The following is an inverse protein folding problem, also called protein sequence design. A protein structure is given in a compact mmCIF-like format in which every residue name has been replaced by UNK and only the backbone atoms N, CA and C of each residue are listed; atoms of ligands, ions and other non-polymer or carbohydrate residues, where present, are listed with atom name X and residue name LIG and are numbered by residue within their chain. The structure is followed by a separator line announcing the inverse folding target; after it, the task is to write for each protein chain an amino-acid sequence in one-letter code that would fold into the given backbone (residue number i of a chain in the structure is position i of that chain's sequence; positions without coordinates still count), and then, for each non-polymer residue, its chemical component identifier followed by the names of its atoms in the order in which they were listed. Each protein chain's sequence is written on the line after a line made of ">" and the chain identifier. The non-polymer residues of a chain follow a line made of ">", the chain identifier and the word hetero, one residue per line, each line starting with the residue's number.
data_IF_621156922533
#
_entry.id   IF_621156922533
#
_cell.length_a   1.000
_cell.length_b   1.000
_cell.length_c   1.000
_cell.angle_alpha   90.00
_cell.angle_beta   90.00
_cell.angle_gamma   90.00
#
_symmetry.space_group_name_H-M   'P 1'
#
loop_
_entity.id
_entity.type
_entity.pdbx_description
1 polymer ?
#
# COMPACT_ATOMS: atom_id res chain seq x y z
N UNK A 1 -19.44 41.29 -10.01
CA UNK A 1 -20.52 40.56 -8.82
C UNK A 1 -21.27 39.84 -9.24
N UNK A 2 -21.55 38.22 -8.85
CA UNK A 2 -20.30 37.60 -7.71
C UNK A 2 -19.93 35.89 -8.33
N UNK A 3 -18.83 35.55 -7.46
CA UNK A 3 -18.95 33.93 -7.09
C UNK A 3 -18.71 32.78 -8.43
N UNK A 4 -17.61 32.34 -7.94
CA UNK A 4 -17.09 31.34 -8.75
C UNK A 4 -17.80 30.20 -7.57
N UNK A 5 -18.34 29.16 -7.66
CA UNK A 5 -18.80 28.08 -7.01
C UNK A 5 -17.45 27.62 -6.25
N UNK A 6 -17.12 27.51 -5.21
CA UNK A 6 -16.09 27.21 -4.15
C UNK A 6 -16.69 25.70 -3.59
N UNK A 7 -16.87 24.72 -4.44
CA UNK A 7 -17.31 23.38 -4.58
C UNK A 7 -16.25 22.88 -3.46
N UNK A 8 -16.49 22.18 -2.53
CA UNK A 8 -15.93 21.26 -1.91
C UNK A 8 -14.38 20.57 -1.93
N UNK A 9 -13.61 20.68 -2.25
CA UNK A 9 -12.10 20.30 -3.08
C UNK A 9 -11.91 19.02 -1.45
N UNK A 10 -11.95 18.01 -2.10
CA UNK A 10 -11.62 16.82 -1.54
C UNK A 10 -10.08 16.88 -0.72
N UNK A 11 -9.22 17.88 -1.42
CA UNK A 11 -8.00 18.51 -1.35
C UNK A 11 -8.02 19.28 -0.09
N UNK A 12 -8.89 19.97 0.05
CA UNK A 12 -9.84 20.76 1.48
C UNK A 12 -9.86 20.12 2.77
N UNK A 13 -10.33 19.25 2.59
CA UNK A 13 -11.04 18.61 3.26
C UNK A 13 -9.81 17.39 3.85
N UNK A 14 -8.95 17.18 3.46
CA UNK A 14 -7.61 16.27 3.24
C UNK A 14 -6.72 17.07 4.55
N UNK A 15 -6.80 18.44 3.72
CA UNK A 15 -5.51 19.87 4.77
C UNK A 15 -6.57 19.95 6.28
N UNK A 16 -7.30 20.43 5.74
CA UNK A 16 -8.03 20.39 7.35
C UNK A 16 -8.20 19.33 8.27
N UNK A 17 -8.11 17.58 7.82
CA UNK A 17 -8.32 16.80 9.04
C UNK A 17 -6.71 16.53 9.57
N UNK A 18 -5.84 16.99 8.59
CA UNK A 18 -3.97 16.75 9.03
C UNK A 18 -4.18 17.89 10.36
N UNK A 19 -4.94 19.15 9.75
CA UNK A 19 -4.50 19.96 11.02
C UNK A 19 -5.39 19.85 12.05
N UNK A 20 -6.60 18.88 12.15
CA UNK A 20 -7.41 18.27 13.34
C UNK A 20 -6.64 17.08 14.20
N UNK A 21 -5.88 16.82 13.27
CA UNK A 21 -4.77 14.86 13.96
C UNK A 21 -3.44 15.59 13.97
N UNK A 22 -3.30 17.19 13.80
CA UNK A 22 -2.03 17.75 14.07
C UNK A 22 -1.74 18.51 15.56
N UNK A 23 -3.43 18.95 15.84
CA UNK A 23 -3.49 18.95 17.17
C UNK A 23 -2.70 18.22 18.42
N UNK A 24 -3.47 16.72 18.17
CA UNK A 24 -2.74 15.92 19.09
C UNK A 24 -1.36 15.33 18.95
N UNK A 25 -0.50 15.78 17.53
CA UNK A 25 0.93 15.43 17.49
C UNK A 25 1.58 16.62 17.87
N UNK A 26 1.17 18.03 17.92
CA UNK A 26 2.00 19.38 18.46
C UNK A 26 2.12 19.15 19.78
N UNK A 27 1.61 17.95 20.84
CA UNK A 27 1.90 17.84 22.05
C UNK A 27 2.74 16.78 22.17
N UNK A 28 3.46 15.93 20.68
CA UNK A 28 4.20 15.09 20.86
C UNK A 28 5.51 15.44 19.85
N UNK A 29 5.46 17.05 19.95
CA UNK A 29 6.51 17.49 18.43
C UNK A 29 7.43 18.57 19.09
N UNK A 30 7.36 19.01 20.12
CA UNK A 30 8.19 20.34 20.30
C UNK A 30 8.87 20.07 21.74
N UNK A 31 9.50 19.28 22.02
CA UNK A 31 10.67 19.21 23.13
C UNK A 31 11.68 18.16 22.51
N UNK A 32 12.78 18.64 22.59
CA UNK A 32 14.25 18.28 22.27
C UNK A 32 14.32 17.43 23.69
N UNK A 33 13.62 16.28 24.26
CA UNK A 33 14.15 15.10 25.62
C UNK A 33 13.97 14.17 24.66
N UNK A 34 14.80 13.54 24.79
CA UNK A 34 15.05 12.37 23.59
C UNK A 34 13.81 11.84 24.17
N UNK A 35 13.41 11.09 22.94
CA UNK A 35 13.01 9.44 22.90
C UNK A 35 14.05 8.69 23.29
N UNK A 36 14.49 8.57 24.94
CA UNK A 36 14.97 7.78 25.47
C UNK A 36 14.13 6.39 25.35
N UNK A 37 13.32 5.71 24.37
CA UNK A 37 12.86 4.49 24.48
C UNK A 37 13.46 4.01 25.57
N UNK A 38 12.96 3.52 26.68
CA UNK A 38 13.21 2.74 27.95
C UNK A 38 13.71 1.70 26.88
N UNK A 39 14.21 0.98 27.39
CA UNK A 39 15.00 -0.14 26.80
C UNK A 39 14.31 -1.34 27.31
N UNK A 40 13.03 -1.33 26.82
CA UNK A 40 12.36 -2.67 27.16
C UNK A 40 13.07 -3.64 26.29
N UNK A 41 13.59 -4.99 27.18
CA UNK A 41 14.22 -6.08 26.48
C UNK A 41 12.67 -6.49 25.73
N UNK A 42 12.62 -6.04 24.25
CA UNK A 42 11.93 -6.02 23.18
C UNK A 42 12.23 -7.59 22.86
N UNK A 43 11.86 -8.87 22.99
CA UNK A 43 11.61 -9.70 22.35
C UNK A 43 12.12 -9.35 20.94
N UNK A 44 12.84 -10.19 20.21
CA UNK A 44 13.49 -9.83 18.91
C UNK A 44 12.49 -9.62 18.27
N UNK A 45 11.94 -9.14 16.91
CA UNK A 45 10.78 -9.43 16.31
C UNK A 45 11.36 -10.74 15.60
N UNK A 46 10.62 -12.03 15.50
CA UNK A 46 10.90 -13.02 14.81
C UNK A 46 10.21 -13.38 13.77
N UNK A 47 11.05 -12.77 12.84
CA UNK A 47 10.51 -13.27 10.99
C UNK A 47 9.77 -14.43 10.78
N UNK A 48 8.91 -14.46 10.24
CA UNK A 48 8.37 -16.08 10.13
C UNK A 48 9.38 -16.43 8.87
N UNK A 49 9.08 -18.03 9.17
CA UNK A 49 10.54 -18.60 7.91
C UNK A 49 10.22 -18.63 6.80
N UNK A 50 8.73 -18.63 6.37
CA UNK A 50 8.31 -18.57 5.01
C UNK A 50 8.79 -17.42 4.45
N UNK A 51 9.02 -16.13 4.98
CA UNK A 51 9.60 -15.01 4.26
C UNK A 51 11.13 -15.35 3.57
N UNK A 52 11.70 -16.38 4.15
CA UNK A 52 13.25 -16.63 4.04
C UNK A 52 13.01 -17.92 2.59
N UNK A 53 12.10 -18.30 3.30
CA UNK A 53 11.32 -19.81 1.93
C UNK A 53 11.05 -18.94 0.30
N UNK A 54 10.11 -17.66 0.54
CA UNK A 54 9.91 -17.21 -0.30
C UNK A 54 11.28 -16.19 -1.23
N UNK A 55 11.87 -15.94 -0.18
CA UNK A 55 13.37 -14.86 -0.48
C UNK A 55 13.97 -15.82 -1.37
N UNK A 56 14.46 -17.16 -1.19
CA UNK A 56 15.09 -18.12 -2.08
C UNK A 56 14.45 -19.12 -3.15
N UNK A 57 13.30 -18.88 -3.49
CA UNK A 57 12.30 -19.53 -3.62
C UNK A 57 12.79 -18.97 -5.77
N UNK A 58 12.78 -20.17 -6.72
CA UNK A 58 13.29 -19.80 -8.15
C UNK A 58 12.36 -18.71 -8.51
N UNK A 59 12.99 -17.54 -9.40
CA UNK A 59 11.86 -16.82 -9.91
C UNK A 59 11.26 -17.88 -11.32
N UNK A 60 10.01 -18.14 -11.47
CA UNK A 60 9.81 -18.70 -12.78
C UNK A 60 9.87 -18.03 -14.12
N UNK A 61 10.68 -19.16 -14.85
CA UNK A 61 10.48 -18.20 -16.62
C UNK A 61 9.71 -18.26 -16.94
N UNK A 62 9.88 -16.53 -17.11
CA UNK A 62 8.96 -15.87 -18.48
C UNK A 62 9.50 -15.30 -19.21
N UNK A 63 8.80 -16.28 -20.48
CA UNK A 63 8.88 -16.13 -21.88
C UNK A 63 8.26 -14.75 -22.60
N UNK A 64 9.25 -13.78 -23.22
CA UNK A 64 8.99 -12.41 -23.34
C UNK A 64 8.15 -12.54 -25.03
N UNK A 65 7.53 -11.90 -25.20
CA UNK A 65 6.77 -10.75 -24.82
C UNK A 65 5.81 -10.95 -24.17
N UNK A 66 5.76 -10.48 -23.06
CA UNK A 66 4.20 -10.34 -22.21
C UNK A 66 4.32 -8.56 -21.18
N UNK A 67 3.26 -8.44 -21.44
CA UNK A 67 2.89 -7.00 -20.93
C UNK A 67 2.67 -7.52 -18.83
N UNK A 68 2.53 -6.32 -18.50
CA UNK A 68 2.80 -6.50 -17.17
C UNK A 68 1.26 -7.15 -16.37
N UNK A 69 0.32 -7.15 -17.19
CA UNK A 69 -1.27 -7.25 -16.70
C UNK A 69 -0.83 -9.10 -17.23
N UNK A 70 -0.44 -9.13 -18.08
CA UNK A 70 -0.49 -10.64 -18.65
C UNK A 70 0.45 -11.78 -17.50
N UNK A 71 1.62 -10.99 -16.48
CA UNK A 71 2.58 -10.91 -15.26
C UNK A 71 1.67 -11.81 -14.47
N UNK A 72 0.91 -10.34 -14.13
CA UNK A 72 0.30 -10.60 -12.75
C UNK A 72 -0.72 -11.50 -13.06
N UNK A 73 -1.77 -11.85 -13.97
CA UNK A 73 -2.85 -12.55 -14.40
C UNK A 73 -2.40 -13.89 -13.97
N UNK A 74 -1.10 -14.34 -14.81
CA UNK A 74 -0.27 -15.56 -14.85
C UNK A 74 0.15 -16.12 -13.29
N UNK A 75 0.28 -14.67 -12.64
CA UNK A 75 0.84 -15.05 -11.17
C UNK A 75 -0.80 -15.42 -10.33
N UNK A 76 -1.90 -14.94 -10.90
CA UNK A 76 -2.54 -14.83 -9.94
C UNK A 76 -3.07 -17.04 -10.06
N UNK A 77 -3.27 -17.39 -11.32
CA UNK A 77 -3.58 -18.64 -12.03
C UNK A 77 -2.18 -19.18 -11.27
N UNK A 78 -0.71 -19.51 -10.86
CA UNK A 78 -0.09 -20.23 -11.01
C UNK A 78 -0.08 -19.94 -8.73
N UNK A 79 -0.91 -19.28 -8.18
CA UNK A 79 -0.95 -18.95 -6.59
C UNK A 79 -2.61 -19.60 -6.40
N UNK A 80 -3.19 -19.94 -7.64
CA UNK A 80 -4.46 -20.78 -7.34
C UNK A 80 -5.82 -19.61 -6.45
N UNK A 81 -5.11 -18.12 -6.98
CA UNK A 81 -6.09 -16.92 -6.89
C UNK A 81 -7.85 -17.15 -7.02
N UNK A 82 -9.25 -17.49 -6.58
CA UNK A 82 -10.01 -17.78 -6.89
C UNK A 82 -10.86 -16.61 -7.33
N UNK A 83 -10.80 -15.55 -6.89
CA UNK A 83 -11.62 -14.48 -7.26
C UNK A 83 -10.99 -12.71 -7.22
N UNK A 84 -10.39 -11.83 -7.68
CA UNK A 84 -10.08 -10.78 -7.81
C UNK A 84 -11.34 -9.93 -8.04
N UNK A 85 -11.28 -9.21 -6.59
CA UNK A 85 -12.30 -7.94 -6.73
C UNK A 85 -11.48 -6.56 -6.55
N UNK A 86 -11.81 -5.94 -7.53
CA UNK A 86 -11.00 -4.54 -8.07
C UNK A 86 -12.04 -3.68 -8.76
N UNK A 87 -11.87 -2.29 -7.92
CA UNK A 87 -12.74 -1.01 -8.57
C UNK A 87 -11.95 -0.98 -10.19
N UNK A 88 -13.85 -0.25 -11.12
CA UNK A 88 -13.44 -0.12 -12.00
C UNK A 88 -12.60 1.14 -13.04
N UNK A 89 -11.99 0.47 -13.78
CA UNK A 89 -11.04 1.27 -14.50
C UNK A 89 -9.79 0.47 -14.65
N UNK A 90 -9.12 -0.46 -14.54
CA UNK A 90 -7.86 -1.09 -14.49
C UNK A 90 -7.92 -2.65 -16.34
N UNK A 91 -8.76 -2.18 -16.76
CA UNK A 91 -9.27 -2.94 -17.82
C UNK A 91 -8.37 -4.00 -18.37
N UNK A 92 -6.80 -3.65 -18.46
CA UNK A 92 -5.94 -4.33 -18.86
C UNK A 92 -5.70 -5.77 -17.97
N UNK A 93 -5.43 -5.02 -17.01
CA UNK A 93 -5.57 -6.09 -15.63
C UNK A 93 -6.35 -6.90 -15.57
N UNK A 94 -7.95 -6.43 -15.52
CA UNK A 94 -9.37 -7.29 -15.80
C UNK A 94 -9.65 -8.25 -17.04
N UNK A 95 -9.15 -7.75 -18.09
CA UNK A 95 -8.88 -8.46 -19.33
C UNK A 95 -8.28 -9.72 -18.95
N UNK A 96 -6.75 -9.34 -18.63
CA UNK A 96 -5.40 -10.63 -18.81
C UNK A 96 -5.92 -11.68 -17.87
N UNK A 97 -6.41 -11.39 -16.36
CA UNK A 97 -7.17 -12.70 -15.65
C UNK A 97 -8.53 -13.24 -15.90
N UNK A 98 -9.24 -12.57 -16.99
CA UNK A 98 -10.80 -13.49 -17.30
C UNK A 98 -10.05 -14.21 -18.86
N UNK A 99 -9.02 -14.08 -19.24
CA UNK A 99 -8.32 -14.90 -20.62
C UNK A 99 -7.64 -16.11 -19.81
#
# INVERSE_FOLDING_TARGET
>A
MPRAKQGNSRRRFMKQAVLGAGATAATLGAGSVGLAAAEEDTAPIRVPDEFETAKNAALPAVDFPMTGAQVFARACKEEGVAALFCCPGNYSVVHAISD
#
